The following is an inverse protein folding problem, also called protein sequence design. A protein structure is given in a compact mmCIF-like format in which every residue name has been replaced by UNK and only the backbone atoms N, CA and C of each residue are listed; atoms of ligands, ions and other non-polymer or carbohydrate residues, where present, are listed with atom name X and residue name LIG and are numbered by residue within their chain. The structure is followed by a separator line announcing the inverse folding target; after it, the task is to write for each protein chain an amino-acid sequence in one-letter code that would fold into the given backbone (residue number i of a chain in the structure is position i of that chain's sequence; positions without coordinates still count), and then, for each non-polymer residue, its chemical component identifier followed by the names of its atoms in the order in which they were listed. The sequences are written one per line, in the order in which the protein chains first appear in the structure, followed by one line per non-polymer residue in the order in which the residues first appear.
data_IF_945309182378
#
_entry.id   IF_945309182378
#
_cell.length_a   1.000
_cell.length_b   1.000
_cell.length_c   1.000
_cell.angle_alpha   90.00
_cell.angle_beta   90.00
_cell.angle_gamma   90.00
#
_symmetry.space_group_name_H-M   'P 1'
#
loop_
_entity.id
_entity.type
_entity.pdbx_description
1 polymer ?
#
# COMPACT_ATOMS: atom_id res chain seq x y z
N UNK A 1 -7.61 1.73 -19.86
CA UNK A 1 -6.82 1.64 -18.43
C UNK A 1 -7.08 2.97 -18.28
N UNK A 2 -8.23 3.04 -16.76
CA UNK A 2 -8.34 4.03 -15.79
C UNK A 2 -7.06 3.95 -14.51
N UNK A 3 -6.60 5.09 -14.46
CA UNK A 3 -4.88 5.48 -13.53
C UNK A 3 -5.51 4.95 -12.36
N UNK A 4 -5.11 4.27 -11.32
CA UNK A 4 -5.75 4.12 -10.08
C UNK A 4 -4.72 5.36 -8.94
N UNK A 5 -5.94 6.15 -8.32
CA UNK A 5 -5.57 6.95 -7.78
C UNK A 5 -5.14 6.47 -6.15
N UNK A 6 -3.85 6.51 -5.98
CA UNK A 6 -3.36 5.86 -4.55
C UNK A 6 -3.33 6.98 -3.59
N UNK A 7 -3.49 8.09 -3.84
CA UNK A 7 -3.64 9.29 -2.96
C UNK A 7 -4.13 8.82 -1.59
N UNK A 8 -5.20 8.80 -1.25
CA UNK A 8 -5.87 8.65 -0.31
C UNK A 8 -5.46 7.22 0.80
N UNK A 9 -4.82 6.06 -0.35
CA UNK A 9 -4.21 4.88 0.69
C UNK A 9 -2.96 5.61 1.35
N UNK A 10 -1.98 6.14 0.06
CA UNK A 10 -1.09 6.98 0.51
C UNK A 10 -0.58 8.12 1.88
N UNK A 11 -1.87 8.70 2.24
CA UNK A 11 -2.04 9.76 2.70
C UNK A 11 -2.45 8.85 4.25
N UNK A 12 -3.36 7.42 4.18
CA UNK A 12 -3.99 6.99 5.46
C UNK A 12 -2.73 6.28 5.83
N UNK A 13 -2.20 5.23 5.00
CA UNK A 13 -1.14 4.24 5.60
C UNK A 13 0.22 4.90 5.38
N UNK A 14 0.73 5.94 5.44
CA UNK A 14 2.00 6.31 4.73
C UNK A 14 2.99 5.60 6.16
N UNK A 15 3.93 4.86 5.06
CA UNK A 15 5.07 4.67 5.94
C UNK A 15 4.85 2.91 6.74
N UNK A 16 3.83 2.62 6.71
CA UNK A 16 3.16 1.03 6.93
C UNK A 16 2.96 -0.03 5.81
N UNK A 17 3.21 -1.02 5.92
CA UNK A 17 2.64 -2.17 5.24
C UNK A 17 1.04 -2.34 4.94
N UNK A 18 0.73 -2.16 3.62
CA UNK A 18 -0.72 -2.18 3.36
C UNK A 18 -0.72 -3.56 2.42
N UNK A 19 -1.76 -4.80 3.04
CA UNK A 19 -2.41 -5.56 2.35
C UNK A 19 -3.75 -5.35 1.41
N UNK A 20 -3.65 -4.83 0.22
CA UNK A 20 -4.12 -4.76 -1.26
C UNK A 20 -5.51 -5.97 -1.78
N UNK A 21 -6.10 -6.07 -2.32
CA UNK A 21 -7.31 -6.89 -2.79
C UNK A 21 -6.29 -6.84 -4.37
N UNK A 22 -6.78 -7.76 -5.29
CA UNK A 22 -6.47 -8.23 -6.68
C UNK A 22 -7.23 -7.19 -7.56
N UNK A 23 -7.77 -6.14 -7.05
CA UNK A 23 -8.10 -4.85 -7.34
C UNK A 23 -7.29 -3.74 -7.49
N UNK A 24 -6.07 -4.10 -6.46
CA UNK A 24 -5.25 -2.98 -6.05
C UNK A 24 -5.74 -1.67 -5.52
N UNK A 25 -6.64 -1.33 -4.90
CA UNK A 25 -7.28 -0.28 -4.69
C UNK A 25 -8.13 -0.73 -3.43
N UNK A 26 -8.73 -1.51 -2.95
CA UNK A 26 -9.24 -2.05 -1.78
C UNK A 26 -7.85 -2.39 -0.51
N UNK A 27 -7.72 -2.13 0.42
CA UNK A 27 -7.21 -2.02 1.75
C UNK A 27 -7.55 -2.84 2.64
N UNK A 28 -7.41 -4.10 2.40
CA UNK A 28 -7.41 -5.15 3.02
C UNK A 28 -6.44 -5.32 4.38
N UNK A 29 -5.71 -4.91 4.90
CA UNK A 29 -4.77 -5.18 6.22
C UNK A 29 -3.88 -4.16 6.01
N UNK A 30 -3.83 -3.56 7.63
CA UNK A 30 -2.02 -2.44 7.17
C UNK A 30 -1.49 -2.88 8.68
N UNK A 31 -0.48 -2.74 8.55
CA UNK A 31 0.85 -2.90 9.69
C UNK A 31 1.74 -2.36 9.49
N UNK A 32 2.77 -1.83 10.76
CA UNK A 32 3.85 -1.28 10.55
C UNK A 32 5.16 -2.65 10.61
N UNK A 33 4.47 -4.24 9.81
CA UNK A 33 5.34 -5.38 9.38
C UNK A 33 4.59 -5.83 8.54
N UNK A 34 5.00 -6.70 7.71
CA UNK A 34 4.81 -7.28 6.81
C UNK A 34 3.87 -8.55 7.07
N UNK A 35 4.16 -8.80 8.35
CA UNK A 35 3.28 -10.08 9.31
C UNK A 35 1.90 -9.14 9.80
N UNK A 36 2.21 -8.11 10.89
CA UNK A 36 0.85 -7.31 10.98
C UNK A 36 0.06 -7.41 9.97
N UNK A 37 0.02 -7.07 8.70
CA UNK A 37 -0.70 -6.54 7.63
C UNK A 37 -0.93 -7.91 6.79
N UNK A 38 -0.23 -8.88 6.64
CA UNK A 38 -0.91 -10.03 6.60
C UNK A 38 -1.96 -10.83 7.71
N UNK A 39 -1.39 -10.45 8.50
CA UNK A 39 -2.27 -10.96 9.66
C UNK A 39 -3.74 -10.89 9.41
N UNK A 40 -3.56 -9.21 9.72
CA UNK A 40 -4.91 -8.51 9.38
C UNK A 40 -5.73 -8.60 8.50
N UNK A 41 -5.26 -9.10 7.02
CA UNK A 41 -5.77 -9.63 5.79
C UNK A 41 -6.61 -11.06 5.79
N UNK A 42 -5.55 -11.64 6.06
CA UNK A 42 -6.14 -13.20 6.74
C UNK A 42 -7.12 -13.23 7.65
N UNK A 43 -7.61 -12.41 8.62
CA UNK A 43 -8.57 -11.92 9.36
C UNK A 43 -9.98 -11.79 9.06
N UNK A 44 -9.90 -10.93 7.60
CA UNK A 44 -10.53 -10.68 6.69
C UNK A 44 -11.11 -11.61 5.49
N UNK A 45 -10.44 -12.54 5.47
CA UNK A 45 -10.75 -14.29 4.91
C UNK A 45 -9.70 -13.68 3.43
N UNK A 46 -8.41 -12.74 3.44
CA UNK A 46 -7.61 -12.83 2.40
C UNK A 46 -6.73 -13.50 2.73
N UNK A 47 -6.41 -14.51 1.82
CA UNK A 47 -5.44 -15.87 1.79
C UNK A 47 -4.20 -15.04 0.79
N UNK A 48 -4.68 -14.33 -0.26
CA UNK A 48 -3.14 -14.01 -0.93
C UNK A 48 -3.45 -12.60 -1.76
N UNK A 49 -3.28 -11.83 -0.65
CA UNK A 49 -3.07 -10.19 -1.13
C UNK A 49 -2.18 -9.51 -1.29
N UNK A 50 -1.66 -8.85 -2.00
CA UNK A 50 -0.90 -8.41 -2.57
C UNK A 50 -0.23 -6.90 -1.59
N UNK A 51 0.98 -6.99 -1.45
CA UNK A 51 1.35 -6.56 0.25
C UNK A 51 2.47 -5.69 -0.86
N UNK A 52 1.99 -4.39 -0.16
CA UNK A 52 3.41 -3.07 -0.47
C UNK A 52 3.28 -2.29 0.60
N UNK A 53 4.91 -1.88 0.37
CA UNK A 53 5.15 -1.15 1.24
C UNK A 53 5.27 0.41 1.18
N UNK A 54 3.97 1.29 2.09
CA UNK A 54 4.24 2.24 1.75
C UNK A 54 5.21 3.70 1.84
N UNK A 55 6.02 4.58 0.92
CA UNK A 55 6.97 5.28 1.60
C UNK A 55 6.64 6.15 3.10
N UNK A 56 7.69 6.51 3.32
CA UNK A 56 7.14 7.64 4.39
C UNK A 56 7.12 8.83 3.89
N UNK A 57 7.74 9.52 2.59
CA UNK A 57 8.04 10.42 2.11
C UNK A 57 8.14 10.47 0.76
N UNK A 58 7.19 10.71 0.28
CA UNK A 58 7.12 11.24 -1.13
C UNK A 58 8.28 12.18 -2.00
N UNK A 59 9.20 11.35 -1.76
CA UNK A 59 10.83 12.81 -2.41
C UNK A 59 10.45 12.88 -3.77
N UNK A 60 10.18 13.35 -4.89
CA UNK A 60 10.23 13.76 -5.93
C UNK A 60 11.64 14.09 -6.56
N UNK A 61 12.03 13.15 -7.78
CA UNK A 61 13.14 13.46 -8.12
C UNK A 61 13.14 13.88 -9.70
N UNK A 62 13.34 15.58 -10.46
CA UNK A 62 12.94 16.04 -11.40
C UNK A 62 14.49 16.62 -12.03
N UNK A 63 15.03 15.11 -12.95
CA UNK A 63 16.19 15.42 -13.24
C UNK A 63 17.32 17.06 -13.28
N UNK A 64 18.75 16.80 -13.26
CA UNK A 64 19.24 17.99 -13.23
C UNK A 64 19.68 18.12 -14.68
N UNK A 65 18.93 18.64 -15.59
CA UNK A 65 19.25 19.49 -17.09
C UNK A 65 20.39 20.07 -16.67
N UNK A 66 21.37 19.41 -17.61
CA UNK A 66 22.96 20.30 -17.55
C UNK A 66 22.66 20.73 -19.46
#
# INVERSE_FOLDING_TARGET
MVAIDWTPIFKKYKGKWVALKDDEETVVGAGDTVAEALEEARKKGYENPILTKMPKEIIPYVGFGL
#
